data_IF_435471660338
#
_entry.id   IF_435471660338
#
_cell.length_a   1.000
_cell.length_b   1.000
_cell.length_c   1.000
_cell.angle_alpha   90.00
_cell.angle_beta   90.00
_cell.angle_gamma   90.00
#
_symmetry.space_group_name_H-M   'P 1'
#
loop_
_entity.id
_entity.type
_entity.pdbx_description
1 polymer ?
#
# COMPACT_ATOMS: atom_id res chain seq x y z
N UNK A 1 -3.18 -16.67 5.87
CA UNK A 1 -3.97 -15.86 6.12
C UNK A 1 -5.25 -16.71 6.30
N UNK A 2 -6.29 -16.16 6.88
CA UNK A 2 -7.52 -16.78 7.45
C UNK A 2 -8.28 -16.72 5.58
N UNK A 3 -9.16 -18.16 5.52
CA UNK A 3 -9.73 -18.22 3.90
C UNK A 3 -11.11 -17.09 3.99
N UNK A 4 -11.83 -16.42 5.21
CA UNK A 4 -13.01 -15.99 5.17
C UNK A 4 -12.21 -14.28 4.90
N UNK A 5 -10.85 -14.04 5.06
CA UNK A 5 -10.16 -12.51 4.33
C UNK A 5 -10.06 -12.57 3.53
N UNK A 6 -9.78 -13.67 1.79
CA UNK A 6 -10.00 -14.18 1.00
C UNK A 6 -10.85 -13.44 0.21
N UNK A 7 -11.57 -14.36 1.21
CA UNK A 7 -13.09 -14.83 0.29
C UNK A 7 -13.78 -13.47 0.49
N UNK A 8 -13.57 -12.35 1.28
CA UNK A 8 -14.73 -10.72 1.33
C UNK A 8 -13.21 -10.29 0.36
N UNK A 9 -12.17 -10.55 -0.15
CA UNK A 9 -11.09 -9.71 -1.37
C UNK A 9 -11.85 -10.09 -2.68
N UNK A 10 -12.08 -11.05 -2.58
CA UNK A 10 -12.50 -11.87 -3.82
C UNK A 10 -14.11 -10.77 -4.30
N UNK A 11 -15.21 -10.97 -3.30
CA UNK A 11 -16.40 -10.39 -3.02
C UNK A 11 -16.44 -9.02 -3.64
N UNK A 12 -15.89 -8.22 -3.05
CA UNK A 12 -15.55 -6.93 -3.06
C UNK A 12 -14.52 -6.55 -4.16
N UNK A 13 -13.41 -7.24 -4.80
CA UNK A 13 -12.65 -6.82 -5.81
C UNK A 13 -11.70 -5.54 -5.17
N UNK A 14 -11.04 -5.22 -3.91
CA UNK A 14 -10.98 -4.38 -3.12
C UNK A 14 -9.83 -5.02 -1.63
N UNK A 15 -9.15 -4.46 -1.39
CA UNK A 15 -8.26 -4.63 -0.09
C UNK A 15 -7.58 -5.35 -0.18
N UNK A 16 -7.35 -6.15 -1.10
CA UNK A 16 -5.96 -7.02 -0.94
C UNK A 16 -4.81 -6.65 -0.19
N UNK A 17 -4.62 -5.02 -0.52
CA UNK A 17 -3.40 -4.49 -0.38
C UNK A 17 -3.53 -4.19 0.90
N UNK A 18 -4.80 -4.02 1.78
CA UNK A 18 -4.97 -4.30 3.24
C UNK A 18 -4.90 -5.53 3.75
N UNK A 19 -5.26 -6.53 3.18
CA UNK A 19 -5.22 -7.90 3.74
C UNK A 19 -3.69 -8.06 3.99
N UNK A 20 -2.91 -7.90 2.78
CA UNK A 20 -1.68 -8.21 2.83
C UNK A 20 -0.86 -7.38 4.01
N UNK A 21 -1.05 -6.17 4.17
CA UNK A 21 -0.37 -4.92 5.67
C UNK A 21 -1.03 -6.21 6.39
N UNK A 22 -2.54 -6.89 7.08
CA UNK A 22 -2.60 -7.07 8.36
C UNK A 22 -1.82 -8.57 8.12
N UNK A 23 -1.75 -9.43 7.37
CA UNK A 23 -1.08 -10.50 7.22
C UNK A 23 0.49 -10.22 7.79
N UNK A 24 1.26 -9.20 6.85
CA UNK A 24 2.76 -8.97 7.55
C UNK A 24 3.05 -8.66 8.65
N UNK A 25 1.82 -7.32 8.99
CA UNK A 25 1.71 -6.60 10.13
C UNK A 25 1.50 -7.92 11.44
N UNK A 26 1.03 -8.76 11.48
CA UNK A 26 0.78 -9.88 12.47
C UNK A 26 1.62 -10.89 12.30
N UNK A 27 2.34 -11.28 11.48
CA UNK A 27 3.65 -12.26 11.03
C UNK A 27 4.69 -11.59 12.52
N UNK A 28 4.95 -9.82 11.39
CA UNK A 28 6.41 -9.87 11.88
C UNK A 28 6.54 -8.75 13.11
N UNK A 29 4.98 -8.59 13.70
CA UNK A 29 5.20 -7.35 14.46
C UNK A 29 5.79 -5.87 14.56
N UNK A 30 6.35 -5.56 13.00
CA UNK A 30 7.08 -4.83 12.60
C UNK A 30 6.24 -3.76 12.18
N UNK A 31 6.26 -2.44 12.13
CA UNK A 31 5.68 -1.40 11.32
C UNK A 31 6.20 -1.32 9.71
N UNK A 32 5.41 -0.97 9.04
CA UNK A 32 5.63 -0.48 7.64
C UNK A 32 6.72 0.39 7.07
N UNK A 33 7.78 0.30 5.97
CA UNK A 33 8.47 1.19 5.81
C UNK A 33 8.01 2.06 4.58
N UNK A 34 7.83 3.49 4.75
CA UNK A 34 7.62 4.28 3.85
C UNK A 34 8.75 4.42 3.05
N UNK A 35 8.84 4.24 1.48
CA UNK A 35 9.83 4.39 0.55
C UNK A 35 10.00 5.35 -0.30
N UNK A 36 10.88 5.96 -1.20
CA UNK A 36 10.73 6.90 -2.12
C UNK A 36 9.54 6.98 -3.00
N UNK A 37 8.75 8.36 -3.40
CA UNK A 37 7.81 8.43 -3.82
C UNK A 37 7.45 6.75 -5.27
N UNK A 38 6.24 6.63 -4.81
CA UNK A 38 5.08 5.70 -5.99
C UNK A 38 6.03 6.24 -7.61
N UNK A 39 6.61 5.10 -8.66
CA UNK A 39 6.61 5.63 -9.77
C UNK A 39 4.62 4.81 -10.11
N UNK A 40 3.67 6.23 -10.19
CA UNK A 40 2.24 6.00 -10.76
C UNK A 40 2.57 5.63 -11.92
N UNK A 41 1.67 4.12 -11.87
CA UNK A 41 1.99 3.32 -13.01
C UNK A 41 0.56 4.14 -13.97
N UNK A 42 0.28 5.41 -14.20
CA UNK A 42 -1.05 6.19 -15.21
C UNK A 42 -0.85 5.07 -16.17
N UNK A 43 -2.37 4.84 -16.52
CA UNK A 43 -2.31 4.51 -17.76
C UNK A 43 -3.32 5.33 -18.27
N UNK A 44 -2.41 5.93 -19.67
CA UNK A 44 -2.92 7.36 -19.99
C UNK A 44 -4.57 7.00 -21.00
N UNK A 45 -4.61 5.70 -21.30
CA UNK A 45 -5.77 5.37 -22.11
C UNK A 45 -7.15 4.82 -20.90
N UNK A 46 -6.41 4.79 -20.01
CA UNK A 46 -7.72 3.74 -19.22
C UNK A 46 -8.66 5.18 -18.62
N UNK A 47 -10.20 5.04 -18.88
CA UNK A 47 -10.73 5.94 -18.87
C UNK A 47 -11.68 5.44 -17.23
N UNK A 48 -11.27 4.60 -16.67
CA UNK A 48 -11.75 4.50 -15.23
C UNK A 48 -11.07 3.92 -14.37
N UNK A 49 -10.74 3.94 -12.94
CA UNK A 49 -10.20 2.66 -11.84
C UNK A 49 -10.92 2.84 -11.16
N UNK A 50 -10.55 1.95 -10.32
CA UNK A 50 -11.58 0.94 -9.09
C UNK A 50 -11.32 1.96 -8.06
N UNK A 51 -10.39 3.13 -7.90
CA UNK A 51 -10.46 4.06 -6.71
C UNK A 51 -11.39 5.25 -7.45
N UNK A 52 -11.97 5.51 -8.67
CA UNK A 52 -12.69 6.55 -8.63
C UNK A 52 -13.80 6.03 -8.20
N UNK A 53 -14.60 5.09 -7.94
CA UNK A 53 -16.20 4.53 -7.58
C UNK A 53 -15.95 5.54 -5.78
N UNK A 54 -17.21 5.92 -5.88
CA UNK A 54 -17.71 6.64 -4.78
C UNK A 54 -17.35 5.76 -3.29
N UNK A 55 -17.81 4.59 -3.61
CA UNK A 55 -17.64 3.37 -2.54
C UNK A 55 -16.36 3.22 -2.00
N UNK A 56 -15.26 3.34 -2.86
CA UNK A 56 -14.38 2.85 -2.88
C UNK A 56 -13.15 2.93 -1.17
N UNK A 57 -13.72 4.23 -0.50
CA UNK A 57 -13.45 4.61 0.75
C UNK A 57 -14.01 3.68 1.90
N UNK A 58 -15.17 3.84 1.77
CA UNK A 58 -16.27 3.21 2.55
C UNK A 58 -16.05 1.57 3.09
N UNK A 59 -15.74 0.75 1.32
CA UNK A 59 -15.48 -0.74 1.52
C UNK A 59 -14.07 -0.76 2.23
N UNK A 60 -13.29 -0.19 1.98
CA UNK A 60 -11.72 0.06 2.85
C UNK A 60 -12.52 0.21 4.63
N UNK A 61 -12.71 1.41 4.93
CA UNK A 61 -12.87 1.09 6.30
C UNK A 61 -13.50 -0.32 6.36
N UNK A 62 -14.41 -0.61 5.91
CA UNK A 62 -15.31 -1.94 6.56
C UNK A 62 -13.96 -3.13 6.31
N UNK A 63 -13.65 -3.15 5.51
CA UNK A 63 -12.32 -4.51 5.30
C UNK A 63 -11.30 -4.22 6.74
N UNK A 64 -11.08 -2.85 6.87
CA UNK A 64 -10.27 -2.83 8.13
C UNK A 64 -11.28 -3.06 9.11
N UNK A 65 -12.43 -2.57 9.66
CA UNK A 65 -12.94 -3.28 10.73
C UNK A 65 -13.32 -5.03 10.52
N UNK A 66 -13.53 -5.22 9.65
CA UNK A 66 -13.94 -6.93 9.39
C UNK A 66 -12.61 -7.50 9.55
N UNK A 67 -11.48 -7.39 8.73
CA UNK A 67 -9.96 -7.89 9.51
C UNK A 67 -9.32 -7.95 10.60
N UNK A 68 -10.06 -6.66 11.53
CA UNK A 68 -9.86 -6.64 12.88
C UNK A 68 -10.49 -7.71 13.92
N UNK A 69 -11.94 -7.75 13.36
CA UNK A 69 -12.70 -8.88 13.79
C UNK A 69 -11.53 -9.93 13.55
N UNK A 70 -11.78 -10.33 12.01
CA UNK A 70 -10.84 -11.79 12.14
C UNK A 70 -9.66 -12.36 12.50
N UNK A 71 -8.90 -11.28 13.09
CA UNK A 71 -7.76 -11.20 14.06
C UNK A 71 -7.49 -11.27 15.09
N UNK A 72 -9.13 -10.61 16.12
CA UNK A 72 -9.13 -10.41 17.16
C UNK A 72 -8.44 -9.37 17.77
N UNK A 73 -7.93 -8.48 16.34
CA UNK A 73 -7.24 -7.35 17.25
C UNK A 73 -6.88 -6.57 15.98
N UNK A 74 -6.18 -5.45 16.17
CA UNK A 74 -5.76 -4.49 15.21
C UNK A 74 -4.23 -4.63 14.39
N UNK A 75 -3.80 -5.36 14.10
CA UNK A 75 -2.30 -6.20 13.99
C UNK A 75 -1.19 -4.61 13.24
N UNK A 76 -2.13 -3.19 12.66
CA UNK A 76 -1.29 -2.17 11.82
C UNK A 76 -0.78 -1.72 13.31
N UNK A 77 0.30 -1.29 12.73
CA UNK A 77 1.48 -0.57 13.52
C UNK A 77 2.03 0.98 12.96
N UNK A 78 2.04 1.72 13.40
CA UNK A 78 2.52 3.71 12.86
C UNK A 78 3.95 3.65 12.84
N UNK A 79 4.08 3.94 11.75
CA UNK A 79 5.63 4.32 12.03
C UNK A 79 6.26 5.68 11.57
N UNK A 80 7.00 6.40 11.96
CA UNK A 80 7.61 7.64 11.37
C UNK A 80 8.65 7.55 10.69
N UNK A 81 9.02 6.52 9.98
CA UNK A 81 10.40 6.19 9.63
C UNK A 81 10.17 6.39 7.68
N UNK A 82 10.78 7.10 7.33
CA UNK A 82 11.00 7.01 5.64
C UNK A 82 12.25 6.48 5.22
N UNK A 83 12.48 5.63 4.69
CA UNK A 83 13.81 5.01 3.88
C UNK A 83 13.65 5.47 2.43
N UNK A 84 14.47 6.70 2.01
CA UNK A 84 14.71 7.28 0.62
C UNK A 84 15.97 6.68 0.53
N UNK A 85 16.52 6.58 -0.96
CA UNK A 85 17.31 6.03 -1.56
C UNK A 85 18.18 7.57 -1.65
N UNK A 86 19.86 6.78 -1.54
CA UNK A 86 21.08 8.08 -1.45
C UNK A 86 20.48 9.30 -2.29
N UNK A 87 20.23 8.71 -3.32
CA UNK A 87 19.99 10.00 -4.64
C UNK A 87 18.90 10.90 -4.67
N UNK A 88 17.65 10.43 -3.84
CA UNK A 88 16.63 10.85 -3.69
C UNK A 88 16.92 12.68 -3.14
N UNK A 89 16.02 13.69 -4.31
CA UNK A 89 16.34 14.48 -4.34
C UNK A 89 17.72 15.34 -4.49
N UNK A 90 18.17 14.73 -4.22
CA UNK A 90 20.12 15.16 -4.63
C UNK A 90 20.32 16.05 -5.67
N UNK A 91 20.95 17.10 -5.69
CA UNK A 91 21.33 17.84 -6.52
C UNK A 91 22.81 17.55 -6.93
N UNK A 92 22.49 16.76 -8.33
CA UNK A 92 23.67 16.69 -9.27
C UNK A 92 24.03 17.80 -9.83
N UNK A 93 25.42 17.66 -9.97
CA UNK A 93 26.08 18.57 -10.83
C UNK A 93 25.76 18.75 -12.44
N UNK A 94 25.79 20.20 -12.95
CA UNK A 94 25.52 19.57 -14.61
C UNK A 94 26.04 18.56 -15.27
N UNK A 95 27.44 18.58 -14.64
CA UNK A 95 28.16 17.52 -15.79
C UNK A 95 27.53 15.82 -15.02
N UNK A 96 27.12 15.72 -14.08
CA UNK A 96 26.85 14.05 -13.29
C UNK A 96 25.11 14.06 -14.13
N UNK A 97 24.91 12.68 -14.38
CA UNK A 97 23.87 11.82 -14.26
C UNK A 97 23.39 10.91 -13.14
N UNK A 98 22.49 10.69 -12.76
CA UNK A 98 21.83 9.48 -11.95
C UNK A 98 22.29 8.18 -12.88
N UNK A 99 23.35 7.46 -12.20
CA UNK A 99 23.09 5.90 -12.92
C UNK A 99 21.79 5.34 -13.22
N UNK A 100 20.88 5.44 -12.23
CA UNK A 100 19.80 4.89 -12.15
C UNK A 100 18.76 5.77 -12.37
N UNK A 101 17.98 5.57 -13.80
CA UNK A 101 16.68 6.79 -13.87
C UNK A 101 15.81 5.91 -13.03
N UNK A 102 15.33 7.02 -11.95
CA UNK A 102 13.66 6.94 -11.41
C UNK A 102 12.91 6.81 -12.21
N UNK A 103 12.64 5.32 -12.09
CA UNK A 103 11.22 4.82 -12.78
C UNK A 103 9.51 5.48 -12.46
#
# INVERSE_FOLDING_TARGET
MPEVIREKVDELINCEDLAMNFLVAHITRQPPIKTTSKWTLRCPACKTSLYHRSEHYQQRHECIRFFSEVYGYNPLLFTQLRADSVLFKTRLPANHQKCFKYV
#
